data_IF_885609529464
#
_entry.id   IF_885609529464
#
_cell.length_a   1.000
_cell.length_b   1.000
_cell.length_c   1.000
_cell.angle_alpha   90.00
_cell.angle_beta   90.00
_cell.angle_gamma   90.00
#
_symmetry.space_group_name_H-M   'P 1'
#
loop_
_entity.id
_entity.type
_entity.pdbx_description
1 polymer ?
#
# COMPACT_ATOMS: atom_id res chain seq x y z
N UNK A 1 -10.73 -5.93 -1.16
CA UNK A 1 -9.29 -6.83 -0.80
C UNK A 1 -8.77 -7.01 0.86
N UNK A 2 -7.77 -7.38 1.23
CA UNK A 2 -7.15 -6.81 2.43
C UNK A 2 -5.83 -6.63 2.31
N UNK A 3 -5.22 -5.44 2.75
CA UNK A 3 -3.55 -5.24 2.61
C UNK A 3 -3.24 -5.85 4.50
N UNK A 4 -1.89 -6.08 3.80
CA UNK A 4 -0.85 -6.46 5.29
C UNK A 4 0.33 -5.51 5.37
N UNK A 5 0.48 -5.44 6.65
CA UNK A 5 1.49 -4.67 6.87
C UNK A 5 3.01 -5.32 6.54
N UNK A 6 4.41 -5.08 6.25
CA UNK A 6 4.90 -6.24 6.16
C UNK A 6 5.39 -7.27 6.86
N UNK A 7 4.80 -7.20 8.57
CA UNK A 7 5.08 -8.12 9.33
C UNK A 7 3.82 -9.29 9.02
N UNK A 8 2.61 -8.86 8.23
CA UNK A 8 1.30 -9.99 7.94
C UNK A 8 0.32 -9.30 8.91
N UNK A 9 0.05 -8.28 9.78
CA UNK A 9 -0.94 -7.83 9.99
C UNK A 9 -1.76 -7.34 9.28
N UNK A 10 -3.12 -7.65 8.95
CA UNK A 10 -3.93 -7.13 8.36
C UNK A 10 -4.55 -5.78 8.92
N UNK A 11 -4.09 -4.86 7.46
CA UNK A 11 -4.98 -3.60 7.36
C UNK A 11 -5.87 -2.82 6.67
N UNK A 12 -6.40 -2.17 7.07
CA UNK A 12 -7.46 -1.43 6.18
C UNK A 12 -7.36 -0.01 5.61
N UNK A 13 -7.55 0.08 4.23
CA UNK A 13 -7.47 1.61 3.52
C UNK A 13 -8.11 1.34 2.90
N UNK A 14 -8.58 3.55 3.41
CA UNK A 14 -9.59 4.05 2.47
C UNK A 14 -8.86 4.17 0.99
N UNK A 15 -8.83 3.77 0.02
CA UNK A 15 -8.85 3.39 -1.64
C UNK A 15 -9.04 4.85 -2.02
N UNK A 16 -9.88 5.44 -1.65
CA UNK A 16 -10.79 7.04 -1.83
C UNK A 16 -9.68 8.01 -1.76
N UNK A 17 -8.92 7.66 -0.62
CA UNK A 17 -8.05 8.65 -0.14
C UNK A 17 -6.56 8.59 -0.26
N UNK A 18 -6.24 7.63 -1.15
CA UNK A 18 -4.90 7.21 -1.62
C UNK A 18 -4.74 8.14 -2.83
N UNK A 19 -3.62 8.62 -2.49
CA UNK A 19 -2.81 9.50 -3.40
C UNK A 19 -1.28 9.18 -4.64
N UNK A 20 -0.75 8.56 -3.62
CA UNK A 20 0.45 7.82 -4.46
C UNK A 20 1.03 6.73 -3.35
N UNK A 21 1.59 6.13 -4.56
CA UNK A 21 1.68 4.40 -3.90
C UNK A 21 3.51 4.12 -4.52
N UNK A 22 4.24 3.93 -3.75
CA UNK A 22 5.81 3.98 -4.17
C UNK A 22 6.34 2.62 -3.53
N UNK A 23 7.10 1.94 -4.22
CA UNK A 23 8.23 1.04 -3.37
C UNK A 23 8.89 1.48 -2.17
N UNK A 24 8.34 0.96 -1.14
CA UNK A 24 9.39 1.35 0.53
C UNK A 24 10.86 0.65 0.20
N UNK A 25 11.39 1.96 0.42
CA UNK A 25 13.19 1.89 0.55
C UNK A 25 13.94 1.35 -0.42
N UNK A 26 12.95 1.67 -1.22
CA UNK A 26 13.83 0.58 -2.82
C UNK A 26 13.50 -0.77 -3.21
N UNK A 27 13.09 -1.48 -2.01
CA UNK A 27 12.77 -2.78 -2.24
C UNK A 27 11.34 -3.11 -3.15
N UNK A 28 11.41 -4.31 -3.51
CA UNK A 28 10.04 -4.77 -4.26
C UNK A 28 9.09 -5.47 -3.38
N UNK A 29 9.74 -5.96 -2.09
CA UNK A 29 8.50 -6.78 -1.21
C UNK A 29 7.77 -5.99 -0.30
N UNK A 30 7.49 -4.61 -0.69
CA UNK A 30 6.64 -3.83 0.67
C UNK A 30 6.42 -2.12 -0.80
N UNK A 31 5.38 -1.93 -0.71
CA UNK A 31 5.11 -0.52 -0.62
C UNK A 31 4.40 0.55 0.41
N UNK A 32 4.92 1.64 -0.13
CA UNK A 32 4.19 2.53 0.53
C UNK A 32 3.49 3.39 0.06
N UNK A 33 1.79 3.36 0.68
CA UNK A 33 1.15 3.84 0.54
C UNK A 33 0.94 5.23 0.75
N UNK A 34 0.98 6.42 -0.23
CA UNK A 34 0.33 7.69 0.96
C UNK A 34 -0.98 8.43 0.93
N UNK A 35 -1.14 9.19 1.38
CA UNK A 35 -2.42 9.59 2.02
C UNK A 35 -2.43 11.54 2.00
N UNK A 36 -3.37 11.65 1.51
CA UNK A 36 -3.80 13.26 1.43
C UNK A 36 -2.68 13.46 2.84
N UNK A 37 -2.30 14.60 3.07
CA UNK A 37 -1.25 15.90 3.91
C UNK A 37 0.03 14.70 4.51
N UNK A 38 0.59 13.74 3.76
CA UNK A 38 1.83 13.31 3.68
C UNK A 38 2.14 12.46 4.81
N UNK A 39 1.15 11.58 5.20
CA UNK A 39 0.69 10.59 6.14
C UNK A 39 1.16 9.17 5.02
N UNK A 40 1.43 8.01 5.20
CA UNK A 40 1.97 6.75 4.43
C UNK A 40 1.15 5.55 5.80
N UNK A 41 0.81 4.54 5.05
CA UNK A 41 1.13 2.91 5.49
C UNK A 41 1.99 2.22 4.67
N UNK A 42 2.67 0.88 4.97
CA UNK A 42 3.76 0.25 4.51
C UNK A 42 2.58 -0.88 4.32
N UNK A 43 2.68 -1.49 3.01
CA UNK A 43 1.95 -2.84 3.07
C UNK A 43 3.02 -3.90 2.20
N UNK A 44 2.78 -4.85 2.74
CA UNK A 44 3.41 -6.40 1.85
C UNK A 44 3.25 -5.89 0.77
N UNK A 45 4.14 -6.22 -0.51
CA UNK A 45 3.67 -6.87 -1.87
C UNK A 45 4.49 -5.69 -2.78
N UNK A 46 4.37 -6.40 -3.86
CA UNK A 46 5.28 -5.40 -5.15
C UNK A 46 4.55 -4.46 -5.52
N UNK A 47 4.73 -3.49 -6.43
CA UNK A 47 4.00 -2.04 -6.64
C UNK A 47 2.92 -2.68 -7.31
N UNK A 48 3.02 -3.45 -8.62
CA UNK A 48 2.04 -4.13 -9.40
C UNK A 48 0.85 -4.97 -8.72
N UNK A 49 1.17 -5.70 -7.48
CA UNK A 49 0.56 -6.81 -6.78
C UNK A 49 -0.34 -5.63 -5.88
N UNK A 50 -0.07 -4.35 -4.95
CA UNK A 50 -0.38 -3.37 -4.36
C UNK A 50 -1.18 -2.49 -5.45
N UNK A 51 -0.85 -1.89 -6.48
CA UNK A 51 -1.44 -1.37 -7.75
C UNK A 51 -2.59 -2.26 -8.31
N UNK A 52 -2.81 -3.01 -8.66
CA UNK A 52 -3.72 -3.94 -9.08
C UNK A 52 -4.82 -3.99 -7.77
N UNK A 53 -4.65 -4.34 -6.20
CA UNK A 53 -5.24 -4.61 -5.20
C UNK A 53 -6.07 -3.83 -5.14
N UNK A 54 -5.35 -2.61 -5.25
CA UNK A 54 -6.46 -0.95 -5.35
C UNK A 54 -7.72 -0.85 -6.12
N UNK A 55 -7.00 -1.35 -7.49
CA UNK A 55 -8.20 -1.17 -8.49
C UNK A 55 -9.09 -2.08 -8.33
N UNK A 56 -9.03 -3.49 -7.72
CA UNK A 56 -9.85 -4.36 -7.41
C UNK A 56 -10.76 -3.81 -6.34
N UNK A 57 -10.57 -2.98 -5.46
CA UNK A 57 -11.35 -2.60 -4.17
C UNK A 57 -11.64 -3.62 -3.19
#
# INVERSE_FOLDING_TARGET
>A
MKFETPEGEPIVINIDRVNVVRRFRGGDEACAINFEKGNFVVVKGSLDVVMKALAEG
#
